data_IF_569376791617
#
_entry.id   IF_569376791617
#
_cell.length_a   1.000
_cell.length_b   1.000
_cell.length_c   1.000
_cell.angle_alpha   90.00
_cell.angle_beta   90.00
_cell.angle_gamma   90.00
#
_symmetry.space_group_name_H-M   'P 1'
#
loop_
_entity.id
_entity.type
_entity.pdbx_description
1 polymer ?
#
# COMPACT_ATOMS: atom_id res chain seq x y z
N UNK A 1 28.72 29.55 11.39
CA UNK A 1 27.75 28.98 11.00
C UNK A 1 28.47 27.31 10.47
N UNK A 2 28.23 26.21 10.98
CA UNK A 2 28.47 24.73 11.14
C UNK A 2 28.34 24.07 10.02
N UNK A 3 29.23 23.66 8.97
CA UNK A 3 28.69 22.70 8.06
C UNK A 3 28.59 21.47 8.02
N UNK A 4 27.98 20.84 7.72
CA UNK A 4 27.67 19.43 7.68
C UNK A 4 28.04 18.80 6.16
N UNK A 5 28.88 17.81 6.31
CA UNK A 5 29.23 17.36 5.17
C UNK A 5 28.18 15.87 4.83
N UNK A 6 27.17 15.70 3.82
CA UNK A 6 26.65 14.98 2.96
C UNK A 6 27.05 14.23 1.67
N UNK A 7 26.97 12.69 1.93
CA UNK A 7 27.43 11.80 1.17
C UNK A 7 26.38 11.97 -0.05
N UNK A 8 25.91 12.05 -1.00
CA UNK A 8 25.08 11.71 -1.87
C UNK A 8 25.32 10.78 -2.99
N UNK A 9 24.33 9.63 -2.60
CA UNK A 9 24.52 8.30 -3.42
C UNK A 9 23.85 8.50 -4.02
N UNK A 10 23.45 7.34 -4.98
CA UNK A 10 22.80 7.09 -6.63
C UNK A 10 21.53 7.05 -6.19
N UNK A 11 20.57 7.41 -7.02
CA UNK A 11 19.12 7.16 -6.37
C UNK A 11 18.60 5.68 -6.31
N UNK A 12 17.70 5.47 -5.59
CA UNK A 12 17.16 3.64 -5.11
C UNK A 12 16.44 3.73 -6.62
N UNK A 13 17.31 2.44 -7.08
CA UNK A 13 16.39 1.71 -8.45
C UNK A 13 15.05 1.34 -7.18
N UNK A 14 13.85 2.22 -8.16
CA UNK A 14 12.34 1.41 -8.39
C UNK A 14 12.07 -0.39 -7.76
N UNK A 15 11.41 -0.96 -7.21
CA UNK A 15 11.38 -2.31 -6.71
C UNK A 15 10.92 -2.38 -8.26
N UNK A 16 10.89 -3.54 -8.83
CA UNK A 16 9.90 -4.41 -9.66
C UNK A 16 8.18 -4.38 -8.94
N UNK A 17 7.22 -3.93 -9.49
CA UNK A 17 5.95 -3.97 -8.77
C UNK A 17 5.66 -5.23 -8.64
N UNK A 18 5.28 -5.97 -7.72
CA UNK A 18 5.34 -7.00 -7.63
C UNK A 18 3.84 -7.76 -9.02
N UNK A 19 4.38 -9.06 -9.42
CA UNK A 19 3.56 -9.49 -10.57
C UNK A 19 2.18 -9.30 -9.41
N UNK A 20 1.01 -9.27 -9.97
CA UNK A 20 -0.39 -9.51 -9.15
C UNK A 20 -0.50 -8.05 -7.98
N UNK A 21 0.25 -6.98 -8.09
CA UNK A 21 -0.49 -6.09 -7.43
C UNK A 21 -1.52 -5.39 -8.30
N UNK A 22 -2.53 -5.01 -8.02
CA UNK A 22 -3.73 -3.87 -8.51
C UNK A 22 -4.10 -2.72 -8.05
N UNK A 23 -3.38 -1.81 -8.37
CA UNK A 23 -3.73 -0.55 -7.91
C UNK A 23 -5.33 -0.42 -8.06
N UNK A 24 -6.21 -0.17 -7.05
CA UNK A 24 -7.25 0.11 -7.15
C UNK A 24 -7.69 1.30 -7.25
N UNK A 25 -8.42 1.84 -7.91
CA UNK A 25 -8.83 3.10 -8.28
C UNK A 25 -10.09 3.57 -7.21
N UNK A 26 -10.71 2.81 -6.84
CA UNK A 26 -12.19 2.74 -6.18
C UNK A 26 -12.33 1.61 -5.24
N UNK A 27 -12.44 1.84 -3.59
CA UNK A 27 -12.41 0.36 -3.40
C UNK A 27 -14.14 0.38 -3.03
N UNK A 28 -15.09 1.75 -3.08
CA UNK A 28 -15.91 1.21 -2.71
C UNK A 28 -17.14 0.56 -4.18
N UNK A 29 -16.28 0.94 -5.33
CA UNK A 29 -17.21 0.30 -6.33
C UNK A 29 -16.49 -1.40 -6.31
N UNK A 30 -15.24 -1.41 -6.22
CA UNK A 30 -14.88 -2.90 -6.08
C UNK A 30 -15.92 -3.80 -5.03
N UNK A 31 -16.16 -3.03 -4.19
CA UNK A 31 -16.69 -3.66 -2.40
C UNK A 31 -18.58 -3.87 -3.21
N UNK A 32 -19.09 -2.80 -4.43
CA UNK A 32 -20.48 -3.17 -4.71
C UNK A 32 -21.29 -4.37 -4.78
N UNK A 33 -22.10 -4.67 -3.75
CA UNK A 33 -22.57 -5.85 -3.54
C UNK A 33 -21.95 -7.10 -3.08
N UNK A 34 -21.11 -6.74 -2.10
CA UNK A 34 -20.21 -7.38 -1.57
C UNK A 34 -21.38 -7.36 -0.28
N UNK A 35 -21.65 -8.73 -0.13
CA UNK A 35 -22.72 -8.65 1.20
C UNK A 35 -21.80 -8.23 2.29
N UNK A 36 -22.39 -7.33 3.09
CA UNK A 36 -21.86 -7.20 4.21
C UNK A 36 -21.61 -8.38 5.46
N UNK A 37 -20.69 -9.26 5.42
CA UNK A 37 -20.68 -10.49 6.30
C UNK A 37 -19.49 -10.28 6.63
N UNK A 38 -18.55 -10.19 6.62
CA UNK A 38 -17.15 -10.68 7.21
C UNK A 38 -16.87 -9.80 8.50
N UNK A 39 -18.13 -9.38 9.24
CA UNK A 39 -18.04 -8.84 10.72
C UNK A 39 -18.52 -9.95 11.47
N UNK A 40 -19.32 -11.05 11.02
CA UNK A 40 -19.40 -12.27 12.06
C UNK A 40 -18.60 -13.41 12.36
N UNK A 41 -17.36 -13.22 10.87
CA UNK A 41 -16.82 -14.57 12.04
C UNK A 41 -15.19 -13.72 12.23
N UNK A 42 -15.45 -12.69 13.28
CA UNK A 42 -14.07 -11.93 13.39
C UNK A 42 -14.56 -12.52 15.54
N UNK A 43 -13.37 -13.66 15.14
CA UNK A 43 -13.31 -14.38 16.29
C UNK A 43 -12.46 -13.89 17.96
N UNK A 44 -12.51 -12.62 17.97
CA UNK A 44 -11.81 -10.98 18.69
C UNK A 44 -12.71 -10.43 19.10
N UNK A 45 -14.19 -10.54 18.97
CA UNK A 45 -15.50 -9.48 19.27
C UNK A 45 -16.07 -9.95 20.99
#
# INVERSE_FOLDING_TARGET
>A
MTAVMVEIGPRPQAQEEPEGVILLEDLEVLTEGATPGCNDDNPYR
#
